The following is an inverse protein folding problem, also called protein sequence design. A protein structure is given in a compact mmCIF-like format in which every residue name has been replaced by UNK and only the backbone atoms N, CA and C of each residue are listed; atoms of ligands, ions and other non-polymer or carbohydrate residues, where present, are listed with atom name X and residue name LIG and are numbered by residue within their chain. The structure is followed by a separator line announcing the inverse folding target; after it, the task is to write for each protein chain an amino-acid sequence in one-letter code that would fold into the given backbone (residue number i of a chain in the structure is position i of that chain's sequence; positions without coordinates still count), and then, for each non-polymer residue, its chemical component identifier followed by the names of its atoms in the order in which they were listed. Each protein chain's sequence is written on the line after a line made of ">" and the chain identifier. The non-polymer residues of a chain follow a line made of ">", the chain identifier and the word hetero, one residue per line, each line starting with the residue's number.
data_IF_562019084081
#
_entry.id   IF_562019084081
#
_cell.length_a   1.000
_cell.length_b   1.000
_cell.length_c   1.000
_cell.angle_alpha   90.00
_cell.angle_beta   90.00
_cell.angle_gamma   90.00
#
_symmetry.space_group_name_H-M   'P 1'
#
loop_
_entity.id
_entity.type
_entity.pdbx_description
1 polymer ?
#
# COMPACT_ATOMS: atom_id res chain seq x y z
N UNK A 1 -63.47 7.74 29.85
CA UNK A 1 -62.59 9.09 30.17
C UNK A 1 -62.30 9.28 29.16
N UNK A 2 -62.53 10.31 28.19
CA UNK A 2 -61.60 11.07 27.73
C UNK A 2 -60.09 11.13 28.10
N UNK A 3 -58.85 11.95 27.71
CA UNK A 3 -58.79 13.33 27.54
C UNK A 3 -57.29 13.61 26.56
N UNK A 4 -57.35 14.38 24.78
CA UNK A 4 -56.56 14.84 24.71
C UNK A 4 -55.37 13.70 23.33
N UNK A 5 -55.61 14.11 21.80
CA UNK A 5 -55.39 15.88 21.73
C UNK A 5 -53.57 16.09 21.62
N UNK A 6 -52.98 15.84 20.87
CA UNK A 6 -51.90 16.52 21.02
C UNK A 6 -51.61 16.50 18.87
N UNK A 7 -51.24 17.32 18.44
CA UNK A 7 -51.29 17.62 16.84
C UNK A 7 -49.43 17.43 16.71
N UNK A 8 -49.26 16.54 16.05
CA UNK A 8 -47.94 16.40 15.29
C UNK A 8 -47.72 16.68 13.87
N UNK A 9 -46.82 17.92 14.06
CA UNK A 9 -46.36 18.67 12.56
C UNK A 9 -45.77 17.69 11.32
N UNK A 10 -46.31 17.96 10.15
CA UNK A 10 -45.80 18.05 8.90
C UNK A 10 -44.39 17.72 8.92
N UNK A 11 -43.34 16.75 8.81
CA UNK A 11 -42.12 17.04 7.99
C UNK A 11 -42.17 17.46 6.32
N UNK A 12 -41.58 18.16 5.82
CA UNK A 12 -41.53 18.34 4.39
C UNK A 12 -40.39 17.71 3.90
N UNK A 13 -40.62 17.01 2.82
CA UNK A 13 -39.59 16.82 2.04
C UNK A 13 -38.04 17.65 1.86
N UNK A 14 -37.23 17.17 2.20
CA UNK A 14 -36.34 18.72 2.10
C UNK A 14 -35.55 17.90 0.25
N UNK A 15 -35.91 18.77 -0.72
CA UNK A 15 -35.52 18.75 -1.61
C UNK A 15 -34.13 19.19 -1.94
N UNK A 16 -32.98 18.17 -1.66
CA UNK A 16 -31.49 18.31 -2.00
C UNK A 16 -31.64 18.19 -3.18
N UNK A 17 -32.32 19.17 -4.51
CA UNK A 17 -31.85 18.70 -6.24
C UNK A 17 -30.21 19.10 -6.31
N UNK A 18 -29.10 17.66 -6.33
CA UNK A 18 -27.97 17.37 -6.77
C UNK A 18 -28.20 17.37 -8.26
N UNK A 19 -27.99 18.38 -8.89
CA UNK A 19 -27.45 18.37 -10.64
C UNK A 19 -26.45 17.86 -10.99
N UNK A 20 -26.17 16.77 -11.41
CA UNK A 20 -25.27 15.50 -12.45
C UNK A 20 -24.88 16.16 -13.69
N UNK A 21 -24.15 17.62 -13.95
CA UNK A 21 -23.63 17.74 -14.70
C UNK A 21 -22.28 16.75 -15.20
N UNK A 22 -22.92 16.17 -16.15
CA UNK A 22 -22.21 15.32 -16.60
C UNK A 22 -20.99 15.62 -17.57
N UNK A 23 -20.51 17.01 -18.04
CA UNK A 23 -19.59 16.63 -18.85
C UNK A 23 -17.88 17.81 -18.30
N UNK A 24 -17.73 17.31 -16.87
CA UNK A 24 -15.97 17.10 -17.15
C UNK A 24 -15.93 15.97 -16.07
N UNK A 25 -15.31 14.99 -16.71
CA UNK A 25 -14.65 13.75 -16.22
C UNK A 25 -13.34 13.82 -15.24
N UNK A 26 -13.73 14.71 -14.32
CA UNK A 26 -12.64 15.33 -13.45
C UNK A 26 -13.32 15.32 -12.37
N UNK A 27 -13.71 14.94 -11.41
CA UNK A 27 -14.06 15.19 -9.73
C UNK A 27 -13.22 16.76 -9.12
N UNK A 28 -14.38 17.35 -9.49
CA UNK A 28 -14.02 19.13 -8.24
C UNK A 28 -14.04 18.47 -6.89
N UNK A 29 -12.43 17.98 -6.30
CA UNK A 29 -12.28 17.95 -4.93
C UNK A 29 -12.30 18.82 -4.20
N UNK A 30 -13.14 19.70 -4.50
CA UNK A 30 -13.29 21.47 -3.04
C UNK A 30 -13.66 20.17 -1.61
N UNK A 31 -12.52 20.01 -0.99
CA UNK A 31 -12.96 18.90 0.37
C UNK A 31 -11.86 19.73 1.01
N UNK A 32 -11.46 20.25 2.25
CA UNK A 32 -10.40 20.85 3.38
C UNK A 32 -11.13 19.40 4.37
N UNK A 33 -10.20 18.11 4.18
CA UNK A 33 -10.14 17.38 5.18
C UNK A 33 -8.83 16.59 4.58
N UNK A 34 -7.41 16.33 5.81
CA UNK A 34 -6.77 15.66 5.78
C UNK A 34 -5.90 14.81 4.98
N UNK A 35 -5.12 15.30 4.43
CA UNK A 35 -4.28 15.58 3.54
C UNK A 35 -3.14 14.25 4.33
N UNK A 36 -3.69 12.63 4.63
CA UNK A 36 -2.70 11.83 5.17
C UNK A 36 -2.84 10.35 4.17
N UNK A 37 -3.69 10.44 3.14
CA UNK A 37 -3.85 8.89 2.68
C UNK A 37 -2.94 9.64 1.27
N UNK A 38 -1.20 9.02 1.42
CA UNK A 38 -0.76 9.43 0.91
C UNK A 38 -0.65 8.32 -0.33
N UNK A 39 0.18 8.17 -1.92
CA UNK A 39 -0.03 8.03 -2.99
C UNK A 39 -0.43 6.23 -3.19
N UNK A 40 -1.58 5.96 -3.73
CA UNK A 40 -1.76 4.45 -3.61
C UNK A 40 -1.36 3.52 -4.05
N UNK A 41 -0.87 2.39 -3.35
CA UNK A 41 1.03 1.66 -3.01
C UNK A 41 0.76 1.25 -4.39
N UNK A 42 1.26 1.35 -5.29
CA UNK A 42 1.69 0.67 -6.36
C UNK A 42 2.19 -0.90 -5.72
N UNK A 43 2.12 -1.89 -6.32
CA UNK A 43 2.90 -3.42 -5.42
C UNK A 43 3.49 -3.40 -5.49
N UNK A 44 4.68 -2.82 -4.44
CA UNK A 44 6.05 -3.08 -4.68
C UNK A 44 6.46 -4.47 -3.84
N UNK A 45 6.32 -5.78 -4.53
CA UNK A 45 6.52 -6.98 -3.73
C UNK A 45 7.63 -7.48 -3.43
N UNK A 46 8.63 -7.12 -1.90
CA UNK A 46 9.55 -7.26 -1.65
C UNK A 46 9.44 -8.88 -1.38
N UNK A 47 9.95 -9.23 -1.80
CA UNK A 47 10.38 -10.78 -1.51
C UNK A 47 11.61 -11.04 -0.31
N UNK A 48 10.87 -11.55 0.69
CA UNK A 48 11.17 -11.39 2.09
C UNK A 48 11.95 -12.83 2.23
N UNK A 49 13.81 -13.20 1.85
CA UNK A 49 14.36 -14.42 1.79
C UNK A 49 14.76 -15.23 3.18
N UNK A 50 13.81 -14.31 4.57
CA UNK A 50 14.66 -15.02 5.86
C UNK A 50 13.62 -16.31 6.28
N UNK A 51 14.17 -17.78 6.34
CA UNK A 51 13.90 -18.60 6.35
C UNK A 51 14.55 -19.30 7.92
N UNK A 52 13.82 -19.79 8.80
CA UNK A 52 14.52 -20.28 10.42
C UNK A 52 13.84 -22.12 10.05
N UNK A 53 14.40 -22.94 10.74
CA UNK A 53 14.39 -24.69 11.16
C UNK A 53 13.31 -24.37 12.47
N UNK A 54 12.52 -25.00 11.73
CA UNK A 54 11.48 -25.31 12.95
C UNK A 54 12.12 -26.72 13.73
N UNK A 55 11.92 -27.31 14.54
CA UNK A 55 11.78 -28.50 15.90
C UNK A 55 12.05 -29.59 14.56
N UNK A 56 11.07 -29.60 13.73
CA UNK A 56 11.14 -31.07 12.44
C UNK A 56 12.03 -31.22 12.11
N UNK A 57 12.64 -29.92 10.92
CA UNK A 57 13.66 -29.91 10.22
C UNK A 57 15.35 -29.70 10.48
N UNK A 58 15.25 -29.30 12.28
CA UNK A 58 16.35 -29.62 13.39
C UNK A 58 17.05 -31.24 12.81
N UNK A 59 18.13 -31.55 12.55
CA UNK A 59 18.89 -33.15 12.21
C UNK A 59 18.44 -33.31 14.02
N UNK A 60 18.33 -34.61 13.78
CA UNK A 60 18.59 -35.84 15.17
C UNK A 60 17.65 -35.60 16.48
N UNK A 61 17.36 -36.27 16.69
CA UNK A 61 16.12 -36.17 17.78
C UNK A 61 15.00 -36.84 17.92
N UNK A 62 15.31 -38.25 17.70
CA UNK A 62 14.31 -39.89 17.55
C UNK A 62 14.15 -40.05 19.01
N UNK A 63 15.05 -40.09 19.73
CA UNK A 63 15.31 -40.99 21.00
C UNK A 63 15.00 -39.75 22.22
N UNK A 64 14.04 -40.15 22.69
CA UNK A 64 13.63 -39.25 24.27
C UNK A 64 14.74 -39.33 25.26
N UNK A 65 15.17 -37.83 25.79
CA UNK A 65 16.19 -37.26 26.25
C UNK A 65 16.27 -38.67 28.11
N UNK A 66 14.91 -38.68 28.18
CA UNK A 66 15.28 -39.55 29.71
C UNK A 66 13.63 -40.03 29.70
N UNK A 67 14.07 -41.23 30.96
CA UNK A 67 12.37 -40.99 31.20
C UNK A 67 11.38 -40.45 31.51
N UNK A 68 10.13 -40.73 31.54
CA UNK A 68 9.45 -39.68 31.93
C UNK A 68 9.17 -39.53 33.50
N UNK A 69 9.51 -40.29 34.18
CA UNK A 69 9.74 -40.31 35.94
C UNK A 69 11.27 -41.30 36.09
N UNK A 70 11.19 -40.84 37.58
CA UNK A 70 12.60 -41.17 38.31
C UNK A 70 13.71 -40.59 37.87
N UNK A 71 13.86 -39.44 36.74
CA UNK A 71 15.51 -38.81 36.70
C UNK A 71 15.64 -37.58 37.88
N UNK A 72 14.36 -37.09 38.51
CA UNK A 72 14.51 -35.94 39.10
C UNK A 72 14.67 -34.68 38.32
N UNK A 73 14.67 -34.78 37.08
CA UNK A 73 14.91 -33.79 35.99
C UNK A 73 13.09 -33.01 35.24
N UNK A 74 13.65 -32.23 34.40
CA UNK A 74 12.50 -31.29 34.07
C UNK A 74 11.94 -32.78 32.51
N UNK A 75 10.54 -32.53 32.36
CA UNK A 75 10.09 -33.26 31.58
C UNK A 75 10.48 -32.74 30.19
N UNK A 76 11.22 -33.85 28.84
CA UNK A 76 11.42 -33.19 28.04
C UNK A 76 11.06 -34.71 26.86
N UNK A 77 10.37 -34.26 25.47
CA UNK A 77 9.98 -35.27 24.85
C UNK A 77 11.50 -35.78 23.75
N UNK A 78 11.78 -33.99 23.35
CA UNK A 78 13.08 -34.21 22.49
C UNK A 78 13.77 -32.91 22.39
N UNK A 79 15.09 -33.61 22.27
CA UNK A 79 16.08 -32.16 22.54
C UNK A 79 16.23 -31.69 21.26
N UNK A 80 14.94 -31.24 20.22
CA UNK A 80 15.15 -30.44 18.74
C UNK A 80 14.27 -28.97 19.10
N UNK A 81 13.41 -29.46 20.85
CA UNK A 81 12.63 -28.38 21.31
C UNK A 81 12.92 -26.71 21.48
N UNK A 82 12.13 -25.99 21.12
CA UNK A 82 12.87 -24.27 21.28
C UNK A 82 13.40 -23.89 22.09
N UNK A 83 13.07 -24.97 23.89
CA UNK A 83 13.51 -24.72 24.81
C UNK A 83 14.48 -25.13 25.17
N UNK A 84 15.01 -26.00 24.08
CA UNK A 84 17.30 -26.73 24.50
C UNK A 84 17.54 -25.38 23.13
N UNK A 85 18.96 -25.08 23.47
CA UNK A 85 20.17 -24.65 23.31
C UNK A 85 20.18 -25.49 21.95
N UNK A 86 20.18 -24.99 20.72
CA UNK A 86 20.40 -25.24 19.32
C UNK A 86 19.08 -26.51 18.67
N UNK A 87 17.83 -26.40 19.55
CA UNK A 87 16.67 -27.08 19.15
C UNK A 87 15.94 -25.85 18.32
N UNK A 88 14.79 -26.43 17.98
CA UNK A 88 14.20 -25.49 16.06
C UNK A 88 13.19 -24.10 16.80
N UNK A 89 13.51 -23.17 15.81
CA UNK A 89 12.73 -21.98 16.34
C UNK A 89 11.27 -22.28 16.35
N UNK A 90 10.28 -21.53 17.68
CA UNK A 90 8.78 -22.17 17.00
C UNK A 90 7.80 -20.73 16.39
N UNK A 91 8.47 -19.79 16.51
CA UNK A 91 7.72 -18.79 15.82
C UNK A 91 8.61 -17.74 15.15
N UNK A 92 9.23 -18.29 13.53
CA UNK A 92 9.81 -17.68 12.96
C UNK A 92 9.59 -17.49 10.97
N UNK A 93 10.04 -16.68 10.89
CA UNK A 93 9.87 -16.61 9.19
C UNK A 93 10.23 -17.98 8.51
N UNK A 94 9.06 -18.92 7.83
CA UNK A 94 8.84 -19.84 7.70
C UNK A 94 9.64 -20.01 6.22
N UNK A 95 10.18 -19.21 5.64
CA UNK A 95 10.48 -18.94 4.14
C UNK A 95 10.13 -17.94 3.56
N UNK A 96 10.61 -17.89 1.85
CA UNK A 96 10.02 -16.90 1.07
C UNK A 96 8.60 -16.69 1.26
N UNK A 97 8.35 -15.54 1.57
CA UNK A 97 6.86 -14.94 1.76
C UNK A 97 7.02 -13.72 0.86
N UNK A 98 5.54 -13.67 -0.01
CA UNK A 98 5.44 -12.86 -1.02
C UNK A 98 3.85 -11.92 -0.35
N UNK A 99 4.38 -10.97 -0.18
CA UNK A 99 2.58 -10.05 -0.07
C UNK A 99 2.31 -9.33 -1.24
N UNK A 100 1.76 -9.92 -1.92
CA UNK A 100 1.31 -10.19 -3.50
C UNK A 100 0.46 -9.93 -2.88
N UNK A 101 -0.86 -8.78 -3.53
CA UNK A 101 -2.27 -8.40 -3.42
C UNK A 101 -2.58 -7.46 -4.75
N UNK A 102 -3.88 -7.89 -5.82
CA UNK A 102 -3.90 -7.02 -6.23
C UNK A 102 -5.03 -6.55 -6.22
N UNK A 103 -4.79 -5.00 -6.83
CA UNK A 103 -5.82 -3.63 -6.42
C UNK A 103 -7.08 -3.85 -7.70
N UNK A 104 -8.06 -3.33 -7.60
CA UNK A 104 -9.15 -3.37 -8.29
C UNK A 104 -8.47 -2.27 -9.56
N UNK A 105 -8.74 -2.63 -10.56
CA UNK A 105 -8.43 -1.80 -11.51
C UNK A 105 -9.11 -0.31 -11.19
N UNK A 106 -9.90 -0.03 -10.86
CA UNK A 106 -11.13 1.14 -10.64
C UNK A 106 -9.80 2.05 -9.68
N UNK A 107 -9.27 1.71 -8.67
CA UNK A 107 -8.49 2.41 -7.94
C UNK A 107 -7.02 2.56 -8.45
N UNK A 108 -6.82 1.70 -9.29
CA UNK A 108 -5.61 1.88 -10.20
C UNK A 108 -5.49 3.21 -11.02
N UNK A 109 -6.56 3.11 -11.92
CA UNK A 109 -7.07 4.60 -12.69
C UNK A 109 -7.29 5.65 -11.98
N UNK A 110 -8.03 5.66 -10.72
CA UNK A 110 -7.73 6.61 -10.01
C UNK A 110 -6.86 7.22 -9.51
N UNK A 111 -6.21 6.14 -8.98
CA UNK A 111 -4.44 6.82 -8.47
C UNK A 111 -4.16 7.89 -9.93
N UNK A 112 -3.43 7.04 -11.01
CA UNK A 112 -3.14 7.96 -11.59
C UNK A 112 -3.99 8.83 -12.79
N UNK A 113 -4.83 8.94 -12.03
CA UNK A 113 -5.83 10.76 -12.40
C UNK A 113 -5.20 11.32 -11.27
N UNK A 114 -5.43 11.06 -10.02
CA UNK A 114 -5.03 12.31 -9.21
C UNK A 114 -3.64 12.36 -9.09
N UNK A 115 -2.59 11.30 -9.87
CA UNK A 115 -1.30 11.90 -9.72
C UNK A 115 -0.98 12.87 -10.86
N UNK A 116 -1.40 12.62 -11.52
CA UNK A 116 -1.77 13.81 -12.88
C UNK A 116 -2.46 14.98 -12.21
N UNK A 117 -3.64 15.12 -11.92
CA UNK A 117 -3.89 16.36 -11.67
C UNK A 117 -3.26 16.78 -10.20
N UNK A 118 -2.34 16.22 -9.39
CA UNK A 118 -1.69 17.00 -8.38
C UNK A 118 -0.61 17.60 -9.08
N UNK A 119 0.01 17.15 -9.96
CA UNK A 119 1.08 17.37 -10.79
C UNK A 119 0.61 18.90 -11.67
N UNK A 120 -0.82 18.72 -12.23
CA UNK A 120 -1.23 20.01 -12.95
C UNK A 120 -1.30 21.32 -12.24
N UNK A 121 -1.86 21.10 -11.04
CA UNK A 121 -2.21 21.43 -9.84
C UNK A 121 -0.62 22.25 -9.25
N UNK A 122 0.30 21.90 -9.10
CA UNK A 122 1.50 22.16 -8.72
C UNK A 122 2.33 22.94 -9.58
N UNK A 123 1.68 23.29 -11.03
CA UNK A 123 2.52 23.67 -12.21
C UNK A 123 3.83 23.15 -12.41
N UNK A 124 4.19 21.85 -12.49
CA UNK A 124 4.70 20.90 -12.88
C UNK A 124 4.88 19.94 -13.68
N UNK A 125 3.32 19.92 -14.05
CA UNK A 125 3.08 19.29 -15.43
C UNK A 125 3.06 20.24 -16.54
N UNK A 126 3.60 19.66 -18.04
CA UNK A 126 4.16 20.53 -19.20
C UNK A 126 3.58 19.82 -19.90
N UNK A 127 3.02 19.86 -21.32
CA UNK A 127 2.27 19.21 -22.26
C UNK A 127 3.22 19.81 -23.53
N UNK A 128 3.75 18.86 -24.07
CA UNK A 128 4.93 19.36 -25.22
C UNK A 128 4.44 18.53 -26.27
N UNK A 129 3.92 19.17 -27.47
CA UNK A 129 3.87 18.56 -29.05
C UNK A 129 4.67 17.89 -29.28
N UNK A 130 5.91 18.05 -29.49
CA UNK A 130 6.80 17.30 -30.20
C UNK A 130 7.98 17.34 -29.66
N UNK A 131 8.59 16.65 -28.70
CA UNK A 131 10.24 16.58 -28.60
C UNK A 131 11.46 16.58 -29.43
N UNK A 132 11.24 17.07 -30.42
CA UNK A 132 12.32 17.22 -31.47
C UNK A 132 13.68 17.87 -30.42
N UNK A 133 14.59 17.10 -30.17
CA UNK A 133 15.55 17.51 -29.89
C UNK A 133 17.18 17.73 -30.91
N UNK A 134 17.52 18.62 -31.38
CA UNK A 134 18.19 19.31 -32.60
C UNK A 134 19.64 18.29 -32.19
N UNK A 135 19.96 17.91 -31.22
CA UNK A 135 20.93 17.38 -30.87
C UNK A 135 21.51 16.11 -29.88
N UNK A 136 21.88 15.35 -29.92
CA UNK A 136 22.03 13.85 -28.86
C UNK A 136 23.27 14.51 -27.91
N UNK A 137 23.52 15.78 -27.48
CA UNK A 137 24.23 15.76 -26.70
C UNK A 137 23.06 16.11 -24.91
N UNK A 138 23.40 15.42 -24.10
CA UNK A 138 22.62 15.58 -22.63
C UNK A 138 22.87 16.51 -22.34
N UNK A 139 24.11 18.05 -22.64
CA UNK A 139 23.71 18.91 -21.67
C UNK A 139 22.70 20.00 -22.33
N UNK A 140 22.63 19.73 -23.78
CA UNK A 140 21.63 20.14 -24.07
C UNK A 140 20.42 20.25 -23.54
N UNK A 141 20.07 18.68 -23.01
CA UNK A 141 18.87 18.49 -22.14
C UNK A 141 18.97 19.26 -20.89
N UNK A 142 20.02 19.49 -20.50
CA UNK A 142 20.02 19.61 -18.63
C UNK A 142 19.42 21.61 -19.04
N UNK A 143 20.28 22.16 -19.96
CA UNK A 143 20.33 23.98 -20.29
C UNK A 143 18.70 24.26 -20.50
N UNK A 144 18.30 23.27 -21.65
CA UNK A 144 16.83 23.79 -21.57
C UNK A 144 15.83 23.37 -20.35
N UNK A 145 16.53 21.84 -19.62
CA UNK A 145 15.46 22.01 -18.01
C UNK A 145 15.58 23.44 -17.19
N UNK A 146 16.94 23.82 -17.04
CA UNK A 146 17.60 25.15 -16.22
C UNK A 146 16.72 26.21 -16.76
N UNK A 147 16.82 26.52 -18.27
CA UNK A 147 15.90 27.59 -19.29
C UNK A 147 14.40 27.67 -18.52
N UNK A 148 13.85 26.71 -18.77
CA UNK A 148 12.48 26.71 -17.93
C UNK A 148 12.01 26.40 -17.16
N UNK A 149 13.27 26.41 -16.19
CA UNK A 149 12.95 25.99 -14.78
C UNK A 149 12.10 24.81 -14.09
N UNK A 150 12.19 23.86 -14.94
CA UNK A 150 11.63 22.33 -14.48
C UNK A 150 11.84 21.73 -13.57
N UNK A 151 12.87 22.61 -12.26
CA UNK A 151 13.30 21.49 -11.48
C UNK A 151 14.55 21.23 -11.45
N UNK A 152 14.70 19.82 -10.59
CA UNK A 152 15.67 18.93 -10.17
C UNK A 152 15.72 17.70 -11.13
N UNK A 153 14.65 17.41 -11.79
CA UNK A 153 14.51 15.82 -11.93
C UNK A 153 13.25 16.28 -12.70
N UNK A 154 13.31 15.90 -13.91
CA UNK A 154 12.12 15.49 -15.15
C UNK A 154 11.74 14.17 -16.19
N UNK A 155 10.78 13.74 -15.85
CA UNK A 155 10.08 12.83 -16.64
C UNK A 155 9.51 12.59 -17.83
N UNK A 156 10.09 12.46 -18.35
CA UNK A 156 9.54 12.36 -20.02
C UNK A 156 9.29 11.13 -20.41
N UNK A 157 7.64 11.28 -20.56
CA UNK A 157 6.88 9.97 -21.03
C UNK A 157 6.55 10.40 -22.71
N UNK A 158 6.51 9.23 -23.43
CA UNK A 158 6.70 9.46 -24.73
C UNK A 158 4.96 8.79 -24.73
N UNK A 159 4.12 8.82 -26.15
CA UNK A 159 3.25 7.78 -26.09
C UNK A 159 2.83 7.20 -27.54
#
# INVERSE_FOLDING_TARGET
>A
WEVGGAQGSSLSPCHGGGSWDQDSGVPSLRGEGGAHEGPVLMCVCPQLYAKVKTRAEVRGGGRKPWRQKGSGRARHGSIRSPLWRGGGIAHGPRGPTSYYYMLPMKVRVLGLKVALTVKLMQDDLHIVDSLDIPTADPQYLLDLARYRHWGRSVLIVDV
#
